data_IF_354151177387
#
_entry.id   IF_354151177387
#
_cell.length_a   1.000
_cell.length_b   1.000
_cell.length_c   1.000
_cell.angle_alpha   90.00
_cell.angle_beta   90.00
_cell.angle_gamma   90.00
#
_symmetry.space_group_name_H-M   'P 1'
#
loop_
_entity.id
_entity.type
_entity.pdbx_description
1 polymer ?
#
# COMPACT_ATOMS: atom_id res chain seq x y z
N UNK A 1 41.56 -14.44 -11.49
CA UNK A 1 40.75 -13.95 -10.49
C UNK A 1 40.95 -14.85 -8.88
N UNK A 2 40.59 -16.05 -9.18
CA UNK A 2 41.07 -17.40 -8.40
C UNK A 2 42.31 -17.49 -7.94
N UNK A 3 43.31 -16.90 -8.57
CA UNK A 3 45.02 -17.11 -8.56
C UNK A 3 45.30 -15.89 -9.30
N UNK A 4 46.61 -15.74 -8.56
CA UNK A 4 47.72 -14.42 -9.14
C UNK A 4 47.99 -14.68 -10.02
N UNK A 5 49.02 -16.06 -10.21
CA UNK A 5 49.52 -16.48 -11.64
C UNK A 5 48.76 -17.27 -12.28
N UNK A 6 49.38 -17.60 -13.47
CA UNK A 6 48.81 -18.33 -14.34
C UNK A 6 49.49 -18.95 -15.58
N UNK A 7 49.80 -20.34 -15.44
CA UNK A 7 50.92 -21.40 -15.51
C UNK A 7 50.46 -21.77 -17.64
N UNK A 8 51.74 -21.82 -18.25
CA UNK A 8 51.51 -22.44 -19.27
C UNK A 8 50.55 -24.04 -19.17
N UNK A 9 49.03 -23.55 -19.77
CA UNK A 9 48.40 -24.79 -19.89
C UNK A 9 47.33 -25.11 -18.34
N UNK A 10 47.32 -23.93 -17.99
CA UNK A 10 46.01 -23.77 -17.30
C UNK A 10 44.88 -22.94 -17.53
N UNK A 11 43.98 -23.45 -16.95
CA UNK A 11 42.41 -22.45 -17.38
C UNK A 11 42.17 -22.00 -16.34
N UNK A 12 41.63 -20.48 -15.93
CA UNK A 12 41.55 -19.51 -15.16
C UNK A 12 40.63 -18.78 -15.92
N UNK A 13 39.18 -18.32 -15.00
CA UNK A 13 38.47 -16.97 -15.53
C UNK A 13 39.15 -16.29 -14.94
N UNK A 14 39.62 -15.14 -15.94
CA UNK A 14 40.32 -14.04 -16.50
C UNK A 14 39.78 -12.49 -16.32
N UNK A 15 39.30 -11.42 -16.08
CA UNK A 15 38.97 -10.13 -16.50
C UNK A 15 40.23 -9.52 -16.87
N UNK A 16 39.98 -9.03 -18.20
CA UNK A 16 40.51 -7.71 -18.80
C UNK A 16 40.19 -6.59 -18.37
N UNK A 17 41.20 -6.05 -18.38
CA UNK A 17 40.79 -4.02 -18.66
C UNK A 17 41.71 -3.57 -19.91
N UNK A 18 40.90 -3.69 -21.09
CA UNK A 18 41.16 -2.97 -21.86
C UNK A 18 41.57 -1.35 -22.21
N UNK A 19 42.55 -1.24 -23.15
CA UNK A 19 42.77 0.48 -23.36
C UNK A 19 41.70 1.24 -24.07
N UNK A 20 41.21 0.42 -24.67
CA UNK A 20 39.64 0.77 -25.71
C UNK A 20 38.21 0.04 -25.74
N UNK A 21 37.14 0.35 -25.73
CA UNK A 21 35.95 -0.65 -25.77
C UNK A 21 36.00 -1.39 -27.02
N UNK A 22 35.68 -2.68 -27.30
CA UNK A 22 35.33 -3.59 -27.86
C UNK A 22 33.91 -3.91 -27.87
N UNK A 23 33.66 -4.29 -29.32
CA UNK A 23 32.33 -5.01 -29.51
C UNK A 23 32.63 -6.46 -29.28
N UNK A 24 31.99 -7.27 -28.28
CA UNK A 24 32.06 -8.93 -28.23
C UNK A 24 30.57 -9.44 -27.78
N UNK A 25 30.40 -10.53 -27.53
CA UNK A 25 29.27 -11.30 -27.34
C UNK A 25 29.97 -12.16 -26.26
N UNK A 26 28.54 -13.13 -25.61
CA UNK A 26 29.55 -13.89 -25.22
C UNK A 26 30.00 -15.30 -26.07
N UNK A 27 30.91 -16.06 -25.53
CA UNK A 27 31.53 -17.28 -26.52
C UNK A 27 32.54 -16.98 -28.02
N UNK A 28 32.52 -15.50 -27.82
CA UNK A 28 33.38 -14.93 -28.48
C UNK A 28 35.21 -15.40 -27.93
N UNK A 29 35.44 -16.00 -29.41
CA UNK A 29 36.91 -16.14 -29.37
C UNK A 29 37.91 -14.81 -29.65
N UNK A 30 38.75 -14.69 -28.35
CA UNK A 30 39.74 -14.08 -28.46
C UNK A 30 41.52 -15.17 -28.24
N UNK A 31 42.41 -14.42 -28.68
CA UNK A 31 44.02 -14.79 -28.28
C UNK A 31 44.72 -13.50 -28.10
N UNK A 32 46.05 -14.25 -26.80
CA UNK A 32 46.46 -13.42 -26.32
C UNK A 32 47.98 -13.32 -27.01
N UNK A 33 48.42 -12.49 -27.32
CA UNK A 33 49.61 -12.06 -27.87
C UNK A 33 50.94 -11.35 -26.68
N UNK A 34 51.75 -11.04 -26.76
CA UNK A 34 53.00 -10.58 -26.41
C UNK A 34 53.11 -9.33 -27.70
N UNK A 35 53.35 -8.28 -26.49
CA UNK A 35 54.08 -7.35 -27.69
C UNK A 35 55.19 -7.47 -28.34
N UNK A 36 56.38 -7.84 -27.82
CA UNK A 36 57.61 -8.11 -28.20
C UNK A 36 58.09 -9.01 -27.50
N UNK A 37 58.64 -10.32 -28.23
CA UNK A 37 58.56 -11.21 -29.90
C UNK A 37 56.87 -10.97 -29.47
N UNK A 38 56.52 -11.59 -30.83
CA UNK A 38 55.33 -11.29 -31.01
C UNK A 38 54.76 -13.08 -31.20
N UNK A 39 54.51 -13.06 -29.72
CA UNK A 39 53.93 -14.77 -29.59
C UNK A 39 52.89 -15.24 -29.25
N UNK A 40 51.91 -15.72 -29.49
CA UNK A 40 50.58 -16.34 -28.56
C UNK A 40 51.05 -16.96 -27.53
N UNK A 41 50.56 -16.03 -25.91
CA UNK A 41 50.65 -16.24 -25.14
C UNK A 41 49.50 -17.24 -24.15
N UNK A 42 48.38 -16.78 -25.04
CA UNK A 42 47.25 -17.65 -24.50
C UNK A 42 45.79 -17.70 -25.57
N UNK A 43 44.62 -17.79 -24.94
CA UNK A 43 43.78 -17.68 -25.91
C UNK A 43 42.28 -17.92 -24.88
N UNK A 44 41.15 -17.69 -24.93
CA UNK A 44 40.48 -18.04 -24.53
C UNK A 44 38.82 -17.82 -25.34
N UNK A 45 37.19 -17.66 -24.59
CA UNK A 45 36.69 -17.53 -24.79
C UNK A 45 35.88 -16.58 -23.73
N UNK A 46 34.86 -15.28 -24.44
CA UNK A 46 34.64 -14.16 -23.04
C UNK A 46 33.17 -14.90 -22.47
N UNK A 47 33.66 -14.49 -21.92
CA UNK A 47 32.79 -15.53 -20.60
C UNK A 47 31.41 -14.15 -20.38
N UNK A 48 31.68 -12.60 -20.25
CA UNK A 48 31.71 -11.99 -19.53
C UNK A 48 31.66 -10.49 -20.37
N UNK A 49 30.67 -10.21 -21.44
CA UNK A 49 31.14 -9.20 -22.55
C UNK A 49 30.87 -7.67 -21.62
N UNK A 50 30.15 -7.44 -20.21
CA UNK A 50 30.02 -6.60 -19.61
C UNK A 50 29.85 -6.07 -18.47
N UNK A 51 31.06 -6.75 -18.04
CA UNK A 51 31.75 -7.12 -16.54
C UNK A 51 32.19 -6.04 -15.96
N UNK A 52 31.85 -5.98 -14.62
CA UNK A 52 31.77 -4.88 -13.37
C UNK A 52 33.31 -5.53 -12.61
N UNK A 53 34.00 -4.47 -12.38
CA UNK A 53 35.37 -4.49 -11.74
C UNK A 53 35.01 -5.75 -10.28
N UNK A 54 36.04 -7.04 -10.20
CA UNK A 54 35.41 -8.26 -9.48
C UNK A 54 36.27 -7.89 -8.31
N UNK A 55 35.73 -8.09 -7.07
CA UNK A 55 37.06 -8.69 -6.09
C UNK A 55 37.85 -9.94 -6.09
N UNK A 56 39.35 -9.74 -6.03
CA UNK A 56 39.90 -10.96 -6.26
C UNK A 56 39.44 -12.48 -4.99
N UNK A 57 39.98 -13.77 -5.57
CA UNK A 57 39.11 -14.36 -4.75
C UNK A 57 37.58 -14.82 -3.79
N UNK A 58 37.27 -14.02 -4.50
CA UNK A 58 35.38 -13.78 -4.43
C UNK A 58 34.67 -15.09 -4.82
N UNK A 59 34.50 -16.18 -4.15
CA UNK A 59 33.68 -17.49 -4.37
C UNK A 59 33.05 -17.50 -5.15
N UNK A 60 32.16 -16.26 -4.76
CA UNK A 60 30.49 -16.34 -5.57
C UNK A 60 30.39 -15.82 -6.94
N UNK A 61 31.79 -15.06 -7.20
CA UNK A 61 31.78 -14.61 -8.79
C UNK A 61 32.50 -16.09 -9.37
N UNK A 62 33.75 -16.68 -8.50
CA UNK A 62 34.06 -17.59 -9.29
C UNK A 62 33.66 -18.80 -9.77
N UNK A 63 32.78 -18.79 -8.48
CA UNK A 63 31.78 -20.31 -9.07
C UNK A 63 30.76 -19.75 -10.12
N UNK A 64 30.37 -18.87 -10.03
CA UNK A 64 29.20 -18.37 -11.33
C UNK A 64 29.89 -18.27 -12.56
N UNK A 65 30.60 -18.09 -12.56
CA UNK A 65 32.07 -17.73 -13.70
C UNK A 65 32.14 -18.71 -14.23
N UNK A 66 32.38 -20.27 -13.31
CA UNK A 66 32.60 -21.14 -13.32
C UNK A 66 31.12 -21.81 -14.49
N UNK A 67 29.92 -21.29 -13.58
CA UNK A 67 28.78 -22.06 -14.14
C UNK A 67 28.61 -21.56 -15.35
N UNK A 68 28.93 -20.53 -15.85
CA UNK A 68 28.92 -20.05 -17.30
C UNK A 68 29.32 -20.87 -18.44
N UNK A 69 30.39 -21.57 -18.00
CA UNK A 69 30.87 -22.55 -18.62
C UNK A 69 30.29 -24.00 -19.19
N UNK A 70 28.96 -23.80 -18.59
CA UNK A 70 28.11 -25.16 -18.54
C UNK A 70 27.19 -24.63 -19.31
N UNK A 71 26.30 -25.49 -19.86
CA UNK A 71 25.25 -25.50 -21.39
C UNK A 71 23.74 -24.99 -20.66
N UNK A 72 23.83 -24.85 -19.40
CA UNK A 72 22.85 -24.40 -18.79
C UNK A 72 22.89 -23.03 -18.84
N UNK A 73 21.21 -23.11 -19.60
CA UNK A 73 20.51 -21.29 -20.18
C UNK A 73 20.24 -20.86 -19.05
N UNK A 74 19.49 -21.65 -18.17
CA UNK A 74 18.83 -21.29 -16.96
C UNK A 74 19.50 -20.36 -15.93
N UNK A 75 20.98 -21.37 -15.40
CA UNK A 75 22.16 -20.65 -14.65
C UNK A 75 22.71 -19.61 -15.26
N UNK A 76 22.82 -19.42 -16.48
CA UNK A 76 23.94 -18.30 -16.98
C UNK A 76 23.11 -17.38 -16.83
N UNK A 77 21.59 -16.92 -17.46
CA UNK A 77 20.61 -16.20 -17.47
C UNK A 77 20.68 -15.74 -15.90
N UNK A 78 20.35 -16.39 -15.01
CA UNK A 78 20.61 -16.44 -13.32
C UNK A 78 21.75 -15.69 -13.37
N UNK A 79 23.02 -16.15 -13.42
CA UNK A 79 24.01 -15.24 -13.18
C UNK A 79 23.76 -13.71 -13.66
N UNK A 80 23.75 -13.68 -14.73
CA UNK A 80 23.97 -12.28 -15.07
C UNK A 80 23.00 -10.88 -14.82
N UNK A 81 21.05 -11.82 -14.11
CA UNK A 81 20.39 -11.10 -13.88
C UNK A 81 21.32 -10.71 -12.05
N UNK A 82 21.59 -11.51 -11.50
CA UNK A 82 21.91 -11.43 -10.01
C UNK A 82 23.17 -10.45 -9.98
N UNK A 83 23.82 -10.40 -11.07
CA UNK A 83 24.98 -9.08 -11.02
C UNK A 83 24.48 -7.60 -11.68
N UNK A 84 23.31 -7.68 -12.20
CA UNK A 84 22.80 -6.25 -12.15
C UNK A 84 21.46 -5.67 -11.22
N UNK A 85 21.40 -6.71 -10.20
CA UNK A 85 20.54 -5.89 -8.90
C UNK A 85 19.15 -5.64 -9.22
N UNK A 86 19.09 -4.64 -8.75
CA UNK A 86 17.57 -3.86 -8.87
C UNK A 86 17.34 -3.37 -10.85
N UNK A 87 18.23 -3.11 -11.25
CA UNK A 87 18.53 -2.63 -12.48
C UNK A 87 18.13 -3.32 -13.62
N UNK A 88 18.23 -4.54 -12.97
CA UNK A 88 17.85 -5.87 -14.12
C UNK A 88 18.66 -5.95 -15.48
N UNK A 89 17.71 -6.95 -16.46
CA UNK A 89 18.60 -6.77 -18.01
C UNK A 89 17.19 -7.28 -18.60
N UNK A 90 17.41 -6.32 -19.48
CA UNK A 90 16.22 -6.51 -20.51
C UNK A 90 16.59 -7.58 -21.70
N UNK A 91 15.28 -8.02 -22.69
CA UNK A 91 15.73 -9.16 -23.51
C UNK A 91 16.99 -8.72 -24.61
N UNK A 92 17.03 -7.35 -24.81
CA UNK A 92 18.26 -7.03 -25.75
C UNK A 92 19.81 -7.47 -25.01
N UNK A 93 19.70 -6.63 -23.76
CA UNK A 93 21.01 -7.36 -23.12
C UNK A 93 21.33 -8.68 -22.81
N UNK A 94 20.12 -9.25 -21.93
CA UNK A 94 20.44 -10.86 -22.06
C UNK A 94 20.52 -11.41 -23.35
N UNK A 95 20.54 -11.17 -24.87
CA UNK A 95 21.22 -11.68 -25.97
C UNK A 95 22.53 -11.47 -26.11
N UNK A 96 22.84 -10.39 -25.85
CA UNK A 96 24.05 -10.18 -25.95
C UNK A 96 25.46 -10.80 -24.83
N UNK A 97 24.28 -10.65 -23.36
CA UNK A 97 25.26 -11.19 -22.74
C UNK A 97 25.33 -13.03 -22.21
N UNK A 98 24.50 -13.55 -23.03
CA UNK A 98 24.20 -15.35 -22.84
C UNK A 98 24.50 -15.72 -24.75
N UNK A 99 24.32 -14.80 -25.17
CA UNK A 99 24.91 -15.83 -26.63
C UNK A 99 23.44 -16.60 -26.74
N UNK A 100 22.08 -17.10 -27.05
CA UNK A 100 21.00 -17.60 -26.44
C UNK A 100 20.31 -17.39 -27.52
N UNK A 101 19.81 -18.20 -28.62
CA UNK A 101 18.97 -18.08 -29.72
C UNK A 101 17.95 -17.75 -29.26
N UNK A 102 17.42 -16.81 -29.78
CA UNK A 102 15.88 -16.43 -29.06
C UNK A 102 14.69 -16.73 -28.91
N UNK A 103 14.52 -18.31 -29.58
CA UNK A 103 13.67 -19.33 -29.25
C UNK A 103 14.01 -20.10 -28.09
N UNK A 104 14.89 -20.41 -27.79
CA UNK A 104 15.59 -20.88 -26.40
C UNK A 104 15.85 -20.11 -25.53
N UNK A 105 16.17 -18.83 -25.68
CA UNK A 105 16.47 -17.66 -24.23
C UNK A 105 14.47 -17.57 -23.93
N UNK A 106 13.62 -17.21 -25.17
CA UNK A 106 12.32 -16.42 -24.82
C UNK A 106 11.67 -18.17 -23.97
N UNK A 107 11.98 -19.08 -23.68
CA UNK A 107 11.24 -20.77 -23.61
C UNK A 107 12.06 -20.51 -22.59
N UNK A 108 13.35 -20.34 -22.11
CA UNK A 108 13.66 -20.47 -20.25
C UNK A 108 13.51 -19.48 -19.87
N UNK A 109 13.33 -18.32 -20.29
CA UNK A 109 12.72 -17.00 -19.35
C UNK A 109 11.30 -17.20 -18.94
N UNK A 110 10.18 -17.63 -19.97
CA UNK A 110 9.13 -18.34 -19.32
C UNK A 110 8.74 -19.58 -18.41
N UNK A 111 9.79 -20.12 -18.33
CA UNK A 111 10.12 -21.26 -17.14
C UNK A 111 10.24 -20.76 -16.18
N UNK A 112 11.71 -19.75 -16.05
CA UNK A 112 12.08 -19.02 -14.84
C UNK A 112 11.11 -18.41 -14.32
N UNK A 113 10.36 -17.37 -15.20
CA UNK A 113 8.53 -16.34 -14.69
C UNK A 113 7.72 -17.81 -14.30
N UNK A 114 7.76 -19.07 -14.98
CA UNK A 114 6.91 -19.36 -13.87
C UNK A 114 6.93 -20.25 -12.64
N UNK A 115 8.03 -20.58 -12.22
CA UNK A 115 9.17 -20.54 -10.82
C UNK A 115 9.26 -19.60 -10.20
N UNK A 116 9.13 -18.30 -10.80
CA UNK A 116 9.10 -16.99 -10.08
C UNK A 116 10.91 -16.64 -9.85
N UNK A 117 11.48 -17.64 -10.30
CA UNK A 117 13.05 -17.33 -10.32
C UNK A 117 13.53 -15.82 -10.73
N UNK A 118 12.64 -15.10 -11.97
CA UNK A 118 12.87 -14.38 -12.41
C UNK A 118 11.68 -13.30 -12.35
N UNK A 119 11.54 -12.11 -12.49
CA UNK A 119 10.19 -11.38 -12.57
C UNK A 119 10.35 -10.12 -13.69
N UNK A 120 9.22 -10.19 -14.48
CA UNK A 120 9.70 -9.34 -15.70
C UNK A 120 8.98 -7.88 -15.12
N UNK A 121 9.52 -7.15 -15.03
CA UNK A 121 9.39 -5.58 -14.04
C UNK A 121 8.97 -4.10 -15.11
N UNK A 122 9.25 -4.78 -16.53
CA UNK A 122 9.21 -3.65 -17.86
C UNK A 122 8.31 -4.79 -18.91
N UNK A 123 7.20 -4.72 -19.28
CA UNK A 123 6.51 -5.05 -20.91
C UNK A 123 6.91 -4.64 -21.65
N UNK A 124 7.14 -3.26 -22.01
CA UNK A 124 7.45 -3.04 -22.89
C UNK A 124 9.10 -2.92 -23.59
N UNK A 125 10.06 -2.78 -22.49
CA UNK A 125 11.46 -3.35 -22.72
C UNK A 125 11.84 -4.15 -22.35
N UNK A 126 11.31 -5.49 -22.08
CA UNK A 126 10.98 -7.14 -21.42
C UNK A 126 12.02 -6.89 -20.74
N UNK A 127 12.04 -6.04 -19.65
CA UNK A 127 13.39 -6.01 -18.55
C UNK A 127 12.88 -7.19 -17.13
N UNK A 128 13.98 -7.87 -17.05
CA UNK A 128 13.45 -8.98 -15.93
C UNK A 128 14.91 -8.70 -14.74
N UNK A 129 14.28 -9.00 -13.69
CA UNK A 129 15.13 -9.02 -12.46
C UNK A 129 15.04 -10.17 -11.55
N UNK A 130 16.41 -10.73 -10.87
CA UNK A 130 16.61 -12.16 -10.34
C UNK A 130 15.33 -11.80 -9.14
N UNK A 131 14.87 -13.27 -9.62
CA UNK A 131 13.64 -13.61 -8.00
C UNK A 131 14.13 -12.79 -6.26
N UNK A 132 15.52 -13.53 -6.38
CA UNK A 132 16.05 -13.05 -5.01
C UNK A 132 16.45 -11.56 -4.57
N UNK A 133 16.68 -10.92 -6.01
CA UNK A 133 16.88 -9.51 -5.21
C UNK A 133 15.33 -8.72 -5.03
N UNK A 134 14.19 -9.36 -5.91
CA UNK A 134 12.78 -8.93 -5.64
C UNK A 134 12.64 -9.75 -4.07
N UNK A 135 12.52 -10.60 -3.44
CA UNK A 135 12.70 -11.06 -2.10
C UNK A 135 13.10 -10.43 -1.41
N UNK A 136 14.72 -9.98 -1.57
CA UNK A 136 14.86 -9.17 -0.13
C UNK A 136 14.53 -7.73 -0.66
N UNK A 137 14.23 -6.97 -1.70
CA UNK A 137 13.33 -6.00 -1.42
C UNK A 137 12.36 -5.95 -0.61
N UNK A 138 11.16 -6.72 -1.23
CA UNK A 138 9.75 -6.83 -0.38
C UNK A 138 10.30 -6.91 1.10
N UNK A 139 10.88 -7.50 1.88
CA UNK A 139 11.49 -7.72 3.12
C UNK A 139 11.66 -6.37 3.54
N UNK A 140 12.85 -5.79 2.68
CA UNK A 140 13.40 -4.19 3.04
C UNK A 140 11.93 -3.05 3.09
N UNK A 141 11.00 -3.40 2.43
CA UNK A 141 9.54 -2.52 2.13
C UNK A 141 8.70 -3.02 2.84
N UNK A 142 8.58 -4.30 3.58
CA UNK A 142 7.65 -4.70 5.26
C UNK A 142 8.48 -3.96 5.92
N UNK A 143 9.83 -3.79 6.09
CA UNK A 143 10.87 -3.69 7.56
C UNK A 143 10.76 -2.31 7.40
N UNK A 144 10.44 -1.49 6.61
CA UNK A 144 10.59 -0.04 6.56
C UNK A 144 8.53 0.31 7.00
N UNK A 145 7.82 0.18 6.30
CA UNK A 145 6.61 0.32 6.86
C UNK A 145 6.31 -0.30 8.08
N UNK A 146 6.58 -1.04 8.69
CA UNK A 146 6.91 -1.81 10.56
C UNK A 146 6.96 -0.59 10.90
N UNK A 147 8.84 -0.08 10.83
CA UNK A 147 9.23 0.89 11.60
C UNK A 147 8.38 2.22 11.63
N UNK A 148 7.82 3.11 10.02
CA UNK A 148 7.26 4.19 10.46
C UNK A 148 5.87 4.37 10.90
N UNK A 149 5.20 2.33 10.94
CA UNK A 149 4.01 2.29 11.68
C UNK A 149 4.20 2.24 13.06
N UNK A 150 5.12 1.90 13.72
CA UNK A 150 5.75 1.80 14.90
C UNK A 150 6.02 3.20 15.49
N UNK A 151 6.83 4.26 14.75
CA UNK A 151 7.08 5.50 15.08
C UNK A 151 5.68 6.57 14.53
N UNK A 152 4.60 6.47 14.07
CA UNK A 152 3.59 7.24 13.41
C UNK A 152 2.37 6.33 13.76
N UNK A 153 1.83 5.63 15.28
CA UNK A 153 0.72 4.86 15.44
C UNK A 153 -0.70 5.61 15.42
N UNK A 154 -0.69 6.81 15.01
CA UNK A 154 -1.33 8.01 14.29
C UNK A 154 -2.29 7.87 13.45
N UNK A 155 -1.02 7.64 12.16
CA UNK A 155 -1.34 7.65 10.49
C UNK A 155 -1.82 6.46 10.19
N UNK A 156 -2.91 6.68 9.41
CA UNK A 156 -3.23 5.58 8.29
C UNK A 156 -2.27 4.56 7.77
N UNK A 157 -1.18 5.45 7.52
CA UNK A 157 -0.06 4.47 6.37
C UNK A 157 0.98 5.63 5.67
N UNK A 158 2.12 4.90 5.30
CA UNK A 158 3.07 5.96 4.75
C UNK A 158 2.71 6.54 3.41
N UNK A 159 2.96 7.62 2.68
CA UNK A 159 3.21 8.14 1.78
C UNK A 159 3.90 7.80 0.69
N UNK A 160 3.25 7.15 -0.33
CA UNK A 160 3.85 6.21 -1.40
C UNK A 160 5.12 6.71 -2.28
N UNK A 161 5.30 8.60 -1.67
CA UNK A 161 6.64 8.78 -2.67
C UNK A 161 7.68 8.83 -1.19
N UNK A 162 7.23 8.86 -0.26
CA UNK A 162 7.90 9.05 1.09
C UNK A 162 8.45 7.76 1.07
N UNK A 163 7.97 6.31 0.85
CA UNK A 163 8.15 5.40 0.87
C UNK A 163 9.64 5.24 -0.45
N UNK A 164 9.24 5.39 -1.47
CA UNK A 164 9.69 5.01 -2.58
C UNK A 164 11.01 6.22 -2.41
N UNK A 165 10.80 7.33 -1.51
CA UNK A 165 12.04 8.10 -1.75
C UNK A 165 13.19 7.49 -0.85
N UNK A 166 12.85 6.43 0.63
CA UNK A 166 13.62 5.78 1.13
C UNK A 166 14.55 4.40 0.07
N UNK A 167 14.28 4.43 -1.05
CA UNK A 167 14.70 3.93 -1.82
C UNK A 167 15.61 4.14 -2.67
N UNK A 168 16.19 5.23 -3.07
CA UNK A 168 16.59 6.40 -4.37
C UNK A 168 17.53 5.28 -5.38
N UNK A 169 18.11 4.53 -4.82
CA UNK A 169 18.78 3.45 -5.72
C UNK A 169 18.31 2.38 -6.56
N UNK A 170 16.75 2.64 -6.83
CA UNK A 170 16.26 1.85 -7.39
C UNK A 170 15.74 3.17 -8.27
N UNK A 171 15.87 3.40 -9.45
CA UNK A 171 15.11 4.31 -9.93
C UNK A 171 14.46 3.98 -11.06
N UNK A 172 13.85 2.83 -11.37
CA UNK A 172 12.92 1.89 -11.99
C UNK A 172 11.03 2.13 -11.00
N UNK A 173 10.64 3.31 -11.71
CA UNK A 173 9.35 3.45 -11.11
C UNK A 173 8.88 2.17 -11.66
N UNK A 174 8.84 1.48 -12.36
CA UNK A 174 7.51 0.24 -12.94
C UNK A 174 8.06 -0.91 -11.89
N UNK A 175 8.89 -0.68 -11.50
CA UNK A 175 10.21 -2.34 -10.22
C UNK A 175 9.06 -1.71 -9.33
N UNK A 176 8.67 -0.61 -8.71
CA UNK A 176 7.98 -0.17 -7.60
C UNK A 176 6.22 -1.02 -7.61
N UNK A 177 6.05 0.23 -8.76
CA UNK A 177 4.89 -0.48 -9.08
C UNK A 177 4.21 -2.44 -9.47
N UNK A 178 4.91 -2.85 -9.81
CA UNK A 178 5.19 -4.38 -10.20
C UNK A 178 4.75 -5.17 -8.55
N UNK A 179 6.38 -4.51 -7.28
CA UNK A 179 6.05 -4.85 -6.20
C UNK A 179 5.08 -4.62 -5.49
N UNK A 180 4.82 -3.73 -5.36
CA UNK A 180 3.30 -2.99 -4.87
C UNK A 180 2.03 -3.81 -5.15
N UNK A 181 1.70 -4.22 -6.33
CA UNK A 181 0.78 -5.07 -6.84
C UNK A 181 0.70 -6.49 -6.54
N UNK A 182 2.32 -6.84 -6.72
CA UNK A 182 2.18 -8.25 -5.83
C UNK A 182 2.26 -8.55 -4.70
N UNK A 183 2.68 -7.66 -3.65
CA UNK A 183 2.37 -7.65 -2.21
C UNK A 183 1.25 -7.23 -2.14
N UNK A 184 0.22 -6.22 -2.54
CA UNK A 184 -1.57 -6.33 -2.59
C UNK A 184 -2.15 -7.82 -2.22
N UNK A 185 -1.55 -8.35 -3.96
CA UNK A 185 -2.39 -9.84 -4.03
C UNK A 185 -1.91 -10.63 -3.34
N UNK A 186 -0.63 -10.74 -2.34
CA UNK A 186 -0.48 -11.63 -1.17
C UNK A 186 -1.15 -11.15 -0.24
N UNK A 187 -1.33 -9.79 -0.27
CA UNK A 187 -2.33 -9.08 0.91
C UNK A 187 -1.07 -8.98 2.11
N UNK A 188 0.09 -8.29 1.61
CA UNK A 188 0.84 -8.32 2.73
C UNK A 188 1.02 -6.86 3.19
N UNK A 189 0.38 -5.80 1.78
CA UNK A 189 0.09 -4.78 2.29
C UNK A 189 -1.25 -4.12 1.54
N UNK A 190 -1.77 -2.91 1.78
CA UNK A 190 -2.96 -2.19 1.89
C UNK A 190 -2.75 -1.33 0.84
N UNK A 191 -2.64 -0.73 -0.12
CA UNK A 191 -2.69 0.54 -1.01
C UNK A 191 -4.13 1.11 -0.51
N UNK A 192 -3.63 2.84 -0.43
CA UNK A 192 -5.06 3.49 -0.32
C UNK A 192 -5.10 5.27 -0.99
N UNK A 193 -5.29 5.19 -2.22
CA UNK A 193 -4.84 6.75 -2.57
C UNK A 193 -3.47 6.99 -2.78
N UNK A 194 -2.75 7.23 -1.89
CA UNK A 194 -1.63 7.74 -2.06
C UNK A 194 -0.88 7.50 -0.96
N UNK A 195 -1.17 6.08 -0.12
CA UNK A 195 -1.20 5.48 1.13
C UNK A 195 -0.55 4.47 1.19
N UNK A 196 0.10 3.84 1.80
CA UNK A 196 0.63 2.42 1.89
C UNK A 196 0.71 2.20 3.32
N UNK A 197 0.44 0.60 3.43
CA UNK A 197 0.69 -0.03 5.21
C UNK A 197 0.31 -0.83 5.19
N UNK A 198 1.05 -1.88 5.86
CA UNK A 198 0.52 -3.34 6.22
C UNK A 198 -0.51 -3.50 6.17
N UNK A 199 -1.03 -4.62 5.74
CA UNK A 199 -2.52 -5.26 5.77
C UNK A 199 -3.05 -5.76 7.36
N UNK A 200 -2.10 -5.90 8.21
CA UNK A 200 -2.76 -6.06 9.35
C UNK A 200 -2.18 -4.70 10.86
N UNK A 201 -2.28 -4.14 9.86
CA UNK A 201 -1.98 -2.43 10.56
C UNK A 201 -3.12 -1.64 11.02
N UNK A 202 -3.99 -1.84 11.84
CA UNK A 202 -4.90 -0.86 12.37
C UNK A 202 -4.45 0.38 13.23
N UNK A 203 -5.15 1.57 13.05
CA UNK A 203 -4.14 2.96 13.43
C UNK A 203 -4.83 3.19 15.18
N UNK A 204 -4.13 3.43 15.79
CA UNK A 204 -4.19 3.21 17.27
C UNK A 204 -5.65 4.33 17.88
N UNK A 205 -5.61 5.69 16.89
CA UNK A 205 -6.58 6.68 16.93
C UNK A 205 -7.95 5.75 16.65
N UNK A 206 -8.14 4.77 15.74
CA UNK A 206 -9.65 4.22 15.46
C UNK A 206 -10.08 3.58 16.92
N UNK A 207 -8.91 2.67 17.57
CA UNK A 207 -9.42 2.33 18.63
C UNK A 207 -9.60 2.87 19.88
N UNK A 208 -9.01 4.07 20.31
CA UNK A 208 -9.57 5.20 20.78
C UNK A 208 -10.84 5.72 20.39
N UNK A 209 -11.23 6.35 19.21
CA UNK A 209 -12.18 6.89 18.78
C UNK A 209 -13.61 5.35 18.97
N UNK A 210 -13.35 4.40 18.80
CA UNK A 210 -13.94 3.23 19.30
C UNK A 210 -14.93 3.73 20.93
N UNK A 211 -13.91 3.92 21.40
CA UNK A 211 -14.16 3.85 23.03
C UNK A 211 -14.88 5.26 23.16
N UNK A 212 -14.74 6.22 22.61
CA UNK A 212 -15.05 7.24 22.63
C UNK A 212 -16.34 7.27 22.14
N UNK A 213 -17.02 6.77 21.08
CA UNK A 213 -17.52 6.60 20.02
C UNK A 213 -19.07 5.78 21.38
N UNK A 214 -18.34 5.19 21.86
CA UNK A 214 -19.34 4.19 23.40
C UNK A 214 -19.67 5.17 24.35
N UNK A 215 -18.48 5.79 24.62
CA UNK A 215 -18.85 6.77 25.99
C UNK A 215 -19.84 7.66 25.29
N UNK A 216 -19.77 7.94 24.02
CA UNK A 216 -21.03 9.20 23.57
C UNK A 216 -21.93 8.50 23.03
N UNK A 217 -22.41 7.75 22.83
CA UNK A 217 -23.54 6.80 22.66
C UNK A 217 -24.04 6.52 24.20
N UNK A 218 -23.33 5.70 25.05
CA UNK A 218 -24.15 5.93 26.33
C UNK A 218 -24.94 7.14 26.93
N UNK A 219 -23.84 8.13 26.70
CA UNK A 219 -24.81 9.72 26.87
C UNK A 219 -25.35 9.74 26.49
N UNK A 220 -25.91 9.83 24.99
CA UNK A 220 -26.94 9.91 24.21
C UNK A 220 -28.55 9.04 24.49
N UNK A 221 -28.11 7.59 24.89
CA UNK A 221 -28.76 6.59 24.97
C UNK A 221 -29.25 7.09 26.28
N UNK A 222 -28.28 7.50 27.95
CA UNK A 222 -29.03 7.48 29.03
C UNK A 222 -29.81 9.13 28.70
N UNK A 223 -29.60 10.21 28.37
CA UNK A 223 -30.24 11.06 28.14
C UNK A 223 -31.57 11.38 27.99
N UNK A 224 -32.12 10.28 26.67
CA UNK A 224 -33.30 9.91 26.21
C UNK A 224 -33.62 11.25 25.15
N UNK A 225 -34.64 12.10 25.66
CA UNK A 225 -35.09 13.54 24.95
C UNK A 225 -34.47 14.81 25.58
N UNK A 226 -33.67 14.86 26.22
CA UNK A 226 -32.89 15.15 27.08
C UNK A 226 -31.12 15.77 26.66
N UNK A 227 -30.98 15.72 25.89
CA UNK A 227 -29.13 15.69 25.51
C UNK A 227 -28.44 16.68 26.16
N UNK A 228 -27.28 16.31 26.43
CA UNK A 228 -26.47 17.36 26.79
C UNK A 228 -26.11 18.22 25.60
N UNK A 229 -25.64 19.75 25.63
CA UNK A 229 -24.96 20.25 24.32
C UNK A 229 -23.85 18.99 23.77
N UNK A 230 -23.75 18.85 22.22
CA UNK A 230 -22.59 18.15 22.36
C UNK A 230 -21.24 19.23 22.65
N UNK A 231 -20.99 20.07 22.93
CA UNK A 231 -19.73 21.44 23.63
C UNK A 231 -19.43 20.82 24.39
N UNK A 232 -20.53 20.57 25.61
CA UNK A 232 -20.60 20.02 26.81
C UNK A 232 -19.91 18.63 26.91
N UNK A 233 -20.77 17.50 26.73
CA UNK A 233 -19.83 16.18 25.95
C UNK A 233 -18.77 16.15 25.83
N UNK A 234 -17.66 17.18 25.09
CA UNK A 234 -16.42 17.07 24.59
C UNK A 234 -16.09 17.48 25.77
N UNK A 235 -16.39 18.51 26.70
CA UNK A 235 -15.92 19.31 27.77
C UNK A 235 -15.69 18.22 29.08
N UNK A 236 -16.52 17.48 28.93
CA UNK A 236 -17.39 16.78 30.12
C UNK A 236 -15.94 15.36 30.26
N UNK A 237 -15.63 15.03 28.80
CA UNK A 237 -15.01 14.13 28.42
C UNK A 237 -13.65 14.19 27.55
N UNK A 238 -13.51 15.55 28.23
CA UNK A 238 -11.69 15.92 27.14
C UNK A 238 -10.83 15.62 27.00
N UNK A 239 -12.18 16.16 25.34
CA UNK A 239 -11.89 15.65 24.12
C UNK A 239 -11.28 16.66 23.32
N UNK A 240 -10.69 16.33 22.22
CA UNK A 240 -9.85 17.40 21.62
C UNK A 240 -11.46 17.48 20.36
N UNK A 241 -11.32 18.70 19.93
CA UNK A 241 -12.41 19.48 18.63
C UNK A 241 -12.61 18.27 17.72
N UNK A 242 -11.36 17.76 16.83
CA UNK A 242 -11.41 17.30 15.53
C UNK A 242 -11.63 15.92 15.89
N UNK A 243 -11.37 15.45 16.86
CA UNK A 243 -11.45 13.86 17.32
C UNK A 243 -13.16 14.05 17.42
N UNK A 244 -13.78 15.08 18.57
CA UNK A 244 -14.70 14.57 18.81
C UNK A 244 -15.69 14.65 17.52
N UNK A 245 -15.61 15.49 16.49
CA UNK A 245 -16.33 15.74 15.74
C UNK A 245 -16.34 14.66 14.65
N UNK A 246 -15.21 13.87 14.66
CA UNK A 246 -14.98 12.93 13.77
C UNK A 246 -15.74 11.69 13.81
N UNK A 247 -15.99 11.22 15.58
CA UNK A 247 -16.64 10.40 16.25
C UNK A 247 -18.03 10.47 15.84
N UNK A 248 -18.60 12.00 16.43
CA UNK A 248 -19.84 12.40 15.75
C UNK A 248 -20.61 12.39 15.16
N UNK A 249 -19.50 12.40 13.61
CA UNK A 249 -20.00 12.43 12.28
C UNK A 249 -20.34 10.76 11.97
N UNK A 250 -19.29 10.00 12.40
CA UNK A 250 -19.17 8.34 12.38
C UNK A 250 -21.07 7.80 13.27
N UNK A 251 -20.98 8.56 14.20
CA UNK A 251 -22.33 8.14 14.94
C UNK A 251 -23.85 8.89 14.13
N UNK A 252 -23.48 9.85 13.32
CA UNK A 252 -24.43 10.25 12.14
C UNK A 252 -24.36 9.74 11.05
N UNK A 253 -23.60 8.79 10.47
CA UNK A 253 -23.34 8.42 8.93
C UNK A 253 -24.04 6.54 9.81
N UNK A 254 -23.51 5.92 10.82
CA UNK A 254 -24.52 5.35 11.25
C UNK A 254 -26.28 5.22 11.67
N UNK A 255 -26.52 6.24 11.95
CA UNK A 255 -27.69 6.44 12.33
C UNK A 255 -27.69 6.01 13.60
N UNK A 256 -26.67 6.30 14.44
CA UNK A 256 -26.93 5.98 15.75
C UNK A 256 -27.75 6.87 17.05
N UNK A 257 -27.04 7.97 15.72
CA UNK A 257 -27.67 9.54 16.72
C UNK A 257 -28.04 10.63 15.70
N UNK A 258 -29.12 11.20 15.83
CA UNK A 258 -29.73 11.78 14.99
C UNK A 258 -29.74 13.34 15.25
N UNK A 259 -29.33 13.70 14.05
CA UNK A 259 -29.16 15.48 14.44
C UNK A 259 -30.33 16.17 14.76
N UNK A 260 -30.61 17.14 15.18
CA UNK A 260 -32.10 18.01 15.41
C UNK A 260 -31.31 19.30 14.38
N UNK A 261 -31.46 20.38 15.45
CA UNK A 261 -30.81 22.01 15.18
C UNK A 261 -30.08 22.29 16.32
N UNK A 262 -29.44 22.93 16.00
CA UNK A 262 -27.93 23.73 16.94
C UNK A 262 -27.10 22.37 17.14
N UNK A 263 -26.55 22.64 18.09
CA UNK A 263 -25.54 21.50 19.21
C UNK A 263 -26.41 20.41 19.50
N UNK A 264 -27.64 19.93 19.25
CA UNK A 264 -28.02 18.70 19.59
C UNK A 264 -28.43 17.89 18.98
N UNK A 265 -28.05 16.74 19.70
CA UNK A 265 -28.22 15.45 19.14
C UNK A 265 -29.01 14.35 19.96
N UNK A 266 -29.68 13.49 19.33
CA UNK A 266 -30.37 12.52 20.22
C UNK A 266 -30.20 11.05 19.77
N UNK A 267 -29.93 10.28 20.81
CA UNK A 267 -30.48 8.66 20.38
C UNK A 267 -31.10 8.29 19.33
N UNK A 268 -30.95 7.61 18.30
CA UNK A 268 -31.87 7.62 17.43
C UNK A 268 -33.47 6.42 18.05
N UNK A 269 -32.64 5.46 18.79
CA UNK A 269 -34.18 4.71 19.21
C UNK A 269 -35.18 6.05 20.00
N UNK A 270 -34.71 7.08 20.59
CA UNK A 270 -35.33 7.58 21.22
C UNK A 270 -36.26 8.38 20.51
N UNK A 271 -35.42 8.99 18.89
CA UNK A 271 -36.08 10.08 18.32
C UNK A 271 -37.34 8.83 17.54
N UNK A 272 -37.14 7.93 17.03
CA UNK A 272 -37.87 7.08 16.75
C UNK A 272 -39.17 6.31 17.70
N UNK A 273 -38.77 6.36 19.03
CA UNK A 273 -40.31 5.75 19.65
C UNK A 273 -40.90 7.26 20.08
N UNK A 274 -40.68 8.42 20.04
CA UNK A 274 -41.34 10.14 20.19
C UNK A 274 -42.15 10.05 18.65
N UNK A 275 -41.40 9.56 17.09
CA UNK A 275 -42.21 9.63 16.23
C UNK A 275 -43.48 8.62 16.25
N UNK A 276 -43.48 7.32 16.68
CA UNK A 276 -44.28 6.62 17.17
C UNK A 276 -45.55 7.23 17.65
N UNK A 277 -44.90 7.40 18.91
CA UNK A 277 -46.15 8.46 19.95
C UNK A 277 -46.81 9.54 19.25
N UNK A 278 -45.82 10.31 18.06
CA UNK A 278 -46.44 11.26 17.93
C UNK A 278 -46.90 11.16 16.57
N UNK A 279 -47.54 10.24 15.45
CA UNK A 279 -48.08 9.54 14.39
C UNK A 279 -49.38 8.96 15.32
N UNK A 280 -48.85 8.27 16.26
CA UNK A 280 -50.54 7.58 17.09
C UNK A 280 -51.40 8.53 17.74
N UNK A 281 -51.02 9.62 18.42
CA UNK A 281 -51.96 10.85 18.98
C UNK A 281 -52.31 11.58 17.47
N UNK A 282 -51.74 11.90 16.60
CA UNK A 282 -52.14 12.65 15.19
C UNK A 282 -53.02 11.88 14.55
N UNK A 283 -52.75 10.66 14.81
CA UNK A 283 -53.77 9.42 13.90
C UNK A 283 -55.21 9.47 14.49
N UNK A 284 -55.38 9.96 15.71
CA UNK A 284 -56.52 10.08 17.27
C UNK A 284 -57.27 11.42 17.20
N UNK A 285 -56.39 12.49 16.97
CA UNK A 285 -56.41 13.64 17.54
C UNK A 285 -56.60 14.94 16.47
N UNK A 286 -56.28 14.38 15.16
CA UNK A 286 -55.73 15.15 13.65
C UNK A 286 -54.62 16.17 13.88
N UNK A 287 -54.75 16.52 14.65
CA UNK A 287 -53.81 17.83 15.02
C UNK A 287 -53.34 17.81 16.08
N UNK A 288 -51.76 18.42 16.40
CA UNK A 288 -51.17 18.72 17.89
C UNK A 288 -50.57 20.00 17.71
N UNK A 289 -50.79 20.97 19.02
CA UNK A 289 -50.08 22.22 19.19
C UNK A 289 -48.91 22.34 19.75
N UNK A 290 -48.17 23.20 19.85
CA UNK A 290 -46.92 23.29 20.50
C UNK A 290 -46.50 22.78 22.41
N UNK A 291 -47.90 23.23 22.85
CA UNK A 291 -48.30 22.71 24.31
C UNK A 291 -48.68 21.17 24.20
N UNK A 292 -49.44 20.56 23.70
CA UNK A 292 -49.92 18.98 23.46
C UNK A 292 -48.93 18.55 23.03
N UNK A 293 -47.84 18.91 22.46
CA UNK A 293 -46.86 18.26 21.94
C UNK A 293 -45.39 18.20 23.17
N UNK A 294 -45.27 19.23 23.76
CA UNK A 294 -44.61 19.27 25.60
C UNK A 294 -45.05 18.85 26.51
N UNK A 295 -46.73 18.51 26.42
CA UNK A 295 -47.05 17.68 27.64
C UNK A 295 -47.23 16.14 26.95
N UNK A 296 -47.07 15.77 25.73
CA UNK A 296 -46.62 14.63 25.32
C UNK A 296 -45.44 13.94 26.11
N UNK A 297 -43.97 14.77 25.74
CA UNK A 297 -42.95 14.57 25.96
C UNK A 297 -42.43 14.96 27.17
N UNK A 298 -43.19 15.18 28.03
CA UNK A 298 -42.76 16.22 29.34
C UNK A 298 -41.53 16.65 29.86
N UNK A 299 -41.08 17.19 28.63
CA UNK A 299 -39.51 18.05 28.58
C UNK A 299 -39.49 19.71 28.44
N UNK A 300 -38.31 20.20 28.70
CA UNK A 300 -38.41 21.22 28.73
C UNK A 300 -38.65 22.16 27.58
N UNK A 301 -39.19 23.75 27.34
CA UNK A 301 -39.18 23.95 26.09
C UNK A 301 -37.89 24.25 24.88
N UNK A 302 -36.92 23.93 25.84
CA UNK A 302 -35.77 24.23 25.11
C UNK A 302 -35.27 22.91 24.02
N UNK A 303 -35.81 21.64 24.85
CA UNK A 303 -35.81 20.67 23.16
C UNK A 303 -37.19 20.20 22.53
N UNK A 304 -38.37 20.69 23.54
CA UNK A 304 -39.21 20.59 22.68
C UNK A 304 -39.16 21.45 21.12
N UNK A 305 -39.11 22.46 21.08
CA UNK A 305 -38.78 23.03 19.73
C UNK A 305 -38.01 22.59 18.29
N UNK A 306 -36.84 22.50 19.35
CA UNK A 306 -35.75 21.48 18.00
C UNK A 306 -36.49 20.17 17.45
N UNK A 307 -37.14 19.54 18.53
CA UNK A 307 -37.55 18.25 17.73
C UNK A 307 -39.35 18.58 16.98
N UNK A 308 -39.85 19.20 17.66
CA UNK A 308 -40.91 19.46 16.29
C UNK A 308 -40.65 19.89 15.16
N UNK A 309 -39.82 20.85 15.33
CA UNK A 309 -38.89 21.16 13.70
C UNK A 309 -38.24 20.28 13.11
N UNK A 310 -38.00 19.49 14.06
CA UNK A 310 -37.20 18.53 13.03
C UNK A 310 -38.07 17.40 12.03
N UNK A 311 -39.52 16.94 13.37
CA UNK A 311 -40.13 16.31 12.46
C UNK A 311 -40.80 17.14 11.30
N UNK A 312 -40.68 18.77 11.17
CA UNK A 312 -41.04 19.47 9.69
C UNK A 312 -40.28 18.99 8.78
N UNK A 313 -38.70 19.47 9.32
CA UNK A 313 -37.82 19.31 8.29
C UNK A 313 -37.71 17.67 7.73
N UNK A 314 -37.88 16.78 8.32
CA UNK A 314 -38.14 15.19 7.52
C UNK A 314 -39.25 15.10 7.13
N UNK A 315 -40.04 15.99 7.03
CA UNK A 315 -41.50 15.77 6.08
C UNK A 315 -42.33 15.19 6.75
N UNK A 316 -42.13 14.57 8.13
CA UNK A 316 -44.04 14.06 8.76
C UNK A 316 -44.73 14.66 9.33
N UNK A 317 -44.35 15.78 9.56
CA UNK A 317 -45.58 16.97 10.25
C UNK A 317 -45.38 18.32 9.13
N UNK A 318 -46.17 18.86 9.21
CA UNK A 318 -46.51 20.46 8.74
C UNK A 318 -47.11 21.24 9.55
N UNK A 319 -46.81 22.51 9.72
CA UNK A 319 -46.94 23.81 10.63
C UNK A 319 -48.31 24.20 9.38
N UNK A 320 -49.19 24.34 10.20
CA UNK A 320 -50.69 24.63 9.48
C UNK A 320 -51.18 25.69 10.50
N UNK A 321 -50.90 27.40 10.45
CA UNK A 321 -51.21 27.90 11.78
C UNK A 321 -50.41 27.95 12.75
N UNK A 322 -50.99 27.81 14.29
CA UNK A 322 -50.92 26.68 15.51
C UNK A 322 -50.20 25.61 15.73
N UNK A 323 -51.05 25.02 14.75
CA UNK A 323 -50.93 23.49 15.13
C UNK A 323 -49.81 22.79 13.97
N UNK A 324 -50.01 21.68 14.15
CA UNK A 324 -48.96 20.72 13.41
C UNK A 324 -49.91 19.22 12.81
N UNK A 325 -49.79 19.25 11.64
CA UNK A 325 -50.80 18.01 11.40
C UNK A 325 -49.76 16.46 10.68
N UNK A 326 -50.03 15.66 10.61
CA UNK A 326 -49.34 14.27 9.51
C UNK A 326 -49.20 14.88 8.00
N UNK A 327 -48.18 15.11 7.43
CA UNK A 327 -47.84 15.45 6.25
C UNK A 327 -48.60 14.08 5.39
N UNK A 328 -49.87 13.89 4.69
CA UNK A 328 -49.88 12.81 3.59
C UNK A 328 -49.21 13.04 3.11
N UNK A 329 -48.64 11.51 2.73
CA UNK A 329 -48.34 11.19 1.41
C UNK A 329 -48.63 11.46 0.26
N UNK A 330 -48.34 12.13 -0.62
CA UNK A 330 -48.56 12.32 -2.06
C UNK A 330 -48.43 10.57 -2.55
#
# INVERSE_FOLDING_TARGET
LDREELLPGDEAPVQFRLESPVCCIKDDRYVIRSYSPVRTIGGGAILNPASQKHKLQDPKVIQGLNDLLTEDHEKTISFFLSLKGFTGLSLTELRVMTNIPDKKLAGALQKMMARQEIIQTDKEKQRYVHGEVFSSFREKVIEKLSAYHEANPLKEGMPTQELKSKFQYVDDVRFFNILFNRLEKEKAIVQDKNLIKLAGFEVALQVDQHEIKEKMLKVYRASGLTPPFFRSICADMELDQKTAKDVLQMLIDEKAVVKTKDDLFFDAAAINDLESKLIDFLKANEKITTPEFKDMTGISRKFVIPLIEYFDSIHLTIRVGDHRQLRKKL
#
